data_IF_311809064319
#
_entry.id   IF_311809064319
#
_cell.length_a   1.000
_cell.length_b   1.000
_cell.length_c   1.000
_cell.angle_alpha   90.00
_cell.angle_beta   90.00
_cell.angle_gamma   90.00
#
_symmetry.space_group_name_H-M   'P 1'
#
loop_
_entity.id
_entity.type
_entity.pdbx_description
1 polymer ?
#
# COMPACT_ATOMS: atom_id res chain seq x y z
N UNK A 1 11.72 -7.25 -15.87
CA UNK A 1 10.52 -7.42 -15.16
C UNK A 1 11.77 -7.78 -13.79
N UNK A 2 10.35 -7.21 -13.00
CA UNK A 2 11.33 -7.50 -11.52
C UNK A 2 9.68 -8.23 -10.33
N UNK A 3 10.10 -9.30 -10.15
CA UNK A 3 9.28 -9.67 -8.65
C UNK A 3 9.03 -9.15 -7.41
N UNK A 4 7.95 -9.30 -7.06
CA UNK A 4 7.71 -9.17 -5.50
C UNK A 4 7.01 -9.91 -4.63
N UNK A 5 6.77 -9.95 -3.74
CA UNK A 5 5.80 -10.26 -2.81
C UNK A 5 4.24 -9.60 -2.67
N UNK A 6 3.11 -9.85 -2.61
CA UNK A 6 1.88 -9.24 -1.92
C UNK A 6 1.00 -10.10 -1.46
N UNK A 7 0.78 -9.55 -0.05
CA UNK A 7 0.05 -10.26 0.83
C UNK A 7 -0.66 -9.61 1.59
N UNK A 8 -0.61 -10.26 2.91
CA UNK A 8 -1.13 -10.09 4.54
C UNK A 8 -0.19 -11.36 5.30
N UNK A 9 0.06 -10.62 6.40
CA UNK A 9 -0.16 -11.24 7.70
C UNK A 9 -1.52 -12.06 8.29
N UNK A 10 -1.36 -12.86 9.31
CA UNK A 10 -2.71 -13.19 10.12
C UNK A 10 -2.14 -13.71 11.33
N UNK A 11 -2.91 -13.81 12.10
CA UNK A 11 -3.33 -13.64 13.66
C UNK A 11 -4.10 -15.07 14.17
N UNK A 12 -3.74 -16.01 14.63
CA UNK A 12 -4.67 -16.76 14.58
C UNK A 12 -5.17 -16.50 16.06
N UNK A 13 -7.03 -16.09 16.68
CA UNK A 13 -7.17 -16.20 17.71
C UNK A 13 -7.57 -17.60 18.48
N UNK A 14 -7.21 -18.13 19.34
CA UNK A 14 -7.61 -18.93 20.15
C UNK A 14 -7.16 -18.68 21.79
N UNK A 15 -7.25 -20.11 22.69
CA UNK A 15 -7.01 -20.79 23.90
C UNK A 15 -5.23 -20.12 24.30
N UNK A 16 -5.55 -20.15 25.36
CA UNK A 16 -3.61 -19.98 25.91
C UNK A 16 -2.66 -20.96 25.12
N UNK A 17 -2.81 -22.17 24.65
CA UNK A 17 -2.34 -23.11 23.94
C UNK A 17 -1.99 -22.43 22.08
N UNK A 18 -2.41 -21.50 21.74
CA UNK A 18 -2.79 -20.82 20.60
C UNK A 18 -1.07 -19.83 20.63
N UNK A 19 -0.47 -20.27 19.63
CA UNK A 19 0.99 -19.49 19.14
C UNK A 19 -0.19 -18.48 17.64
N UNK A 20 -0.23 -16.93 18.75
CA UNK A 20 -0.97 -16.21 17.94
C UNK A 20 -0.05 -15.12 16.82
N UNK A 21 1.10 -15.68 17.13
CA UNK A 21 2.16 -14.71 16.31
C UNK A 21 2.75 -15.73 15.40
N UNK A 22 2.63 -16.50 15.11
CA UNK A 22 2.89 -17.73 14.02
C UNK A 22 3.13 -17.38 12.43
N UNK A 23 2.08 -17.00 12.28
CA UNK A 23 1.58 -16.20 10.72
C UNK A 23 2.16 -14.75 10.64
N UNK A 24 2.20 -14.20 11.73
CA UNK A 24 3.43 -12.81 11.62
C UNK A 24 4.77 -13.21 11.53
N UNK A 25 5.54 -14.46 11.86
CA UNK A 25 6.59 -14.45 12.11
C UNK A 25 7.05 -15.24 10.89
N UNK A 26 5.95 -16.06 10.22
CA UNK A 26 6.16 -16.58 8.30
C UNK A 26 6.09 -15.64 7.70
N UNK A 27 5.23 -14.81 7.70
CA UNK A 27 5.11 -13.63 6.67
C UNK A 27 6.93 -13.51 7.12
N UNK A 28 7.12 -12.44 8.04
CA UNK A 28 8.64 -12.25 8.12
C UNK A 28 9.99 -13.02 7.45
N UNK A 29 9.44 -13.97 7.88
CA UNK A 29 10.51 -15.33 7.41
C UNK A 29 10.80 -15.43 6.19
N UNK A 30 9.36 -15.55 5.37
CA UNK A 30 9.17 -16.05 4.14
C UNK A 30 9.68 -14.46 3.12
N UNK A 31 9.38 -13.50 3.37
CA UNK A 31 10.46 -11.96 3.23
C UNK A 31 11.63 -12.09 3.50
N UNK A 32 12.41 -11.93 4.42
CA UNK A 32 13.53 -12.63 4.74
C UNK A 32 14.41 -13.28 3.55
N UNK A 33 13.65 -14.74 2.94
CA UNK A 33 14.15 -15.49 2.45
C UNK A 33 13.80 -14.86 0.43
N UNK A 34 12.92 -14.45 0.72
CA UNK A 34 12.05 -13.75 -1.12
C UNK A 34 13.65 -12.60 -1.18
N UNK A 35 14.26 -12.24 -0.26
CA UNK A 35 15.13 -10.99 -0.57
C UNK A 35 16.49 -11.92 -1.01
N UNK A 36 16.26 -12.88 0.20
CA UNK A 36 17.79 -13.58 -0.64
C UNK A 36 17.94 -13.94 -1.82
N UNK A 37 16.47 -14.52 -2.49
CA UNK A 37 16.31 -15.38 -3.42
C UNK A 37 16.16 -13.97 -4.70
N UNK A 38 16.63 -12.55 -4.27
CA UNK A 38 16.94 -11.40 -5.40
C UNK A 38 15.03 -11.01 -5.73
N UNK A 39 14.03 -10.78 -4.68
CA UNK A 39 12.65 -10.56 -4.79
C UNK A 39 13.31 -8.89 -4.25
N UNK A 40 11.97 -8.07 -5.44
CA UNK A 40 12.50 -6.61 -5.27
C UNK A 40 11.74 -6.05 -4.24
N UNK A 41 10.58 -6.40 -3.62
CA UNK A 41 9.35 -5.65 -3.22
C UNK A 41 9.09 -6.82 -2.03
N UNK A 42 8.08 -6.21 -1.14
CA UNK A 42 6.99 -7.00 -0.89
C UNK A 42 6.13 -5.86 -1.08
N UNK A 43 4.51 -5.65 -0.99
CA UNK A 43 3.44 -5.38 -0.29
C UNK A 43 2.50 -5.52 0.06
N UNK A 44 2.18 -4.93 1.44
CA UNK A 44 1.13 -5.36 2.67
C UNK A 44 0.30 -4.77 2.76
N UNK A 45 -1.33 -5.69 2.93
CA UNK A 45 -2.50 -4.94 2.62
C UNK A 45 -2.56 -4.25 3.98
N UNK A 46 -3.71 -3.50 4.32
CA UNK A 46 -4.49 -3.01 5.42
C UNK A 46 -5.49 -3.96 5.35
N UNK A 47 -6.09 -4.61 6.60
CA UNK A 47 -7.59 -4.86 6.63
C UNK A 47 -8.00 -4.81 8.38
N UNK A 48 -9.00 -4.41 8.69
CA UNK A 48 -9.81 -4.22 9.92
C UNK A 48 -10.75 -5.34 10.11
N UNK A 49 -11.40 -5.34 11.41
CA UNK A 49 -12.82 -6.05 11.72
C UNK A 49 -12.89 -7.52 10.76
N UNK A 50 -11.84 -7.98 10.23
CA UNK A 50 -12.02 -9.18 9.58
C UNK A 50 -12.95 -10.05 10.29
N UNK A 51 -12.36 -10.35 11.19
CA UNK A 51 -12.28 -11.70 11.87
C UNK A 51 -10.87 -12.45 11.76
N UNK A 52 -10.79 -12.54 10.64
CA UNK A 52 -9.39 -13.50 10.44
C UNK A 52 -8.13 -12.96 10.68
N UNK A 53 -7.76 -12.48 11.95
CA UNK A 53 -6.57 -12.08 12.58
C UNK A 53 -5.70 -11.10 11.27
N UNK A 54 -6.24 -10.48 9.95
CA UNK A 54 -5.66 -9.61 9.14
C UNK A 54 -4.59 -8.56 9.71
N UNK A 55 -3.82 -8.50 9.16
CA UNK A 55 -2.72 -7.11 9.24
C UNK A 55 -3.58 -6.06 9.37
N UNK A 56 -3.53 -4.80 10.69
CA UNK A 56 -4.06 -3.76 10.69
C UNK A 56 -3.19 -2.70 10.48
N UNK A 57 -2.12 -2.73 11.64
CA UNK A 57 -1.24 -2.18 11.35
C UNK A 57 -0.03 -2.27 10.53
N UNK A 58 0.22 -2.01 9.18
CA UNK A 58 0.91 -2.43 7.81
C UNK A 58 2.00 -1.85 8.41
N UNK A 59 2.21 -0.47 8.60
CA UNK A 59 3.66 0.21 9.04
C UNK A 59 4.31 -0.28 9.85
N UNK A 60 3.69 -0.71 10.95
CA UNK A 60 4.45 -1.50 11.60
C UNK A 60 4.89 -2.76 11.67
N UNK A 61 4.48 -3.29 11.12
CA UNK A 61 4.29 -5.03 10.69
C UNK A 61 5.99 -4.36 9.47
N UNK A 62 6.34 -3.48 8.53
CA UNK A 62 6.14 -3.47 7.56
C UNK A 62 8.05 -2.89 8.17
N UNK A 63 8.06 -1.99 9.44
CA UNK A 63 9.01 -1.51 10.51
C UNK A 63 9.98 -2.36 10.97
N UNK A 64 9.01 -3.50 11.30
CA UNK A 64 9.43 -4.83 11.80
C UNK A 64 11.11 -5.46 10.55
N UNK A 65 9.84 -5.52 9.41
CA UNK A 65 10.39 -6.24 8.34
C UNK A 65 11.82 -5.53 7.34
N UNK A 66 11.80 -4.32 7.72
CA UNK A 66 12.73 -3.56 7.62
C UNK A 66 14.27 -3.72 7.58
N UNK A 67 14.35 -4.03 9.55
CA UNK A 67 14.97 -3.92 10.55
C UNK A 67 16.01 -5.39 9.88
N UNK A 68 15.00 -6.58 9.17
CA UNK A 68 15.46 -7.70 8.99
C UNK A 68 15.81 -8.11 7.66
N UNK A 69 15.58 -6.35 6.78
CA UNK A 69 16.23 -6.92 5.34
C UNK A 69 17.11 -5.68 4.98
N UNK A 70 17.99 -5.97 3.50
CA UNK A 70 18.81 -4.77 3.51
C UNK A 70 18.08 -3.91 2.31
N UNK A 71 17.44 -4.72 1.12
CA UNK A 71 17.70 -3.90 -0.28
C UNK A 71 15.67 -4.34 -0.44
N UNK A 72 14.93 -5.28 0.12
CA UNK A 72 13.88 -5.25 -0.48
C UNK A 72 13.02 -4.31 -0.09
N UNK A 73 12.50 -3.68 -1.47
CA UNK A 73 11.16 -2.44 -0.88
C UNK A 73 10.19 -2.73 0.04
N UNK A 74 9.68 -1.87 0.48
CA UNK A 74 8.32 -2.08 1.85
C UNK A 74 7.28 -1.04 1.26
N UNK A 75 6.25 -1.70 0.23
CA UNK A 75 5.24 -1.13 0.01
C UNK A 75 3.54 -1.35 1.24
N UNK A 76 3.13 -0.46 1.12
CA UNK A 76 1.66 -0.86 1.43
C UNK A 76 0.35 -0.94 0.04
N UNK A 77 -0.25 -1.69 0.13
CA UNK A 77 -1.05 -1.58 -0.93
C UNK A 77 -2.77 -2.57 -0.55
N UNK A 78 -3.38 -1.02 0.01
CA UNK A 78 -3.42 0.00 0.28
C UNK A 78 -3.12 0.25 2.24
N UNK A 79 -2.76 1.35 2.33
CA UNK A 79 -2.79 2.03 3.58
C UNK A 79 -4.71 3.18 3.05
N UNK A 80 -5.63 3.06 3.76
CA UNK A 80 -6.98 3.38 3.82
C UNK A 80 -6.94 4.64 4.46
N UNK A 81 -6.64 5.72 3.73
CA UNK A 81 -6.42 6.98 4.34
C UNK A 81 -8.13 7.52 4.86
N UNK A 82 -8.94 7.51 4.53
CA UNK A 82 -10.39 8.26 5.50
C UNK A 82 -10.40 7.76 6.78
N UNK A 83 -9.67 6.93 7.15
CA UNK A 83 -10.26 6.66 9.11
C UNK A 83 -8.66 7.04 9.76
N UNK A 84 -7.20 7.26 8.94
CA UNK A 84 -6.61 7.52 9.77
C UNK A 84 -6.56 9.47 9.58
N UNK A 85 -5.51 9.54 11.08
CA UNK A 85 -5.01 10.50 11.62
C UNK A 85 -4.18 10.79 10.03
N UNK A 86 -4.25 11.81 9.45
CA UNK A 86 -2.60 12.04 8.01
C UNK A 86 -1.69 12.70 8.50
N UNK A 87 -1.14 13.30 10.37
CA UNK A 87 -0.06 13.69 10.36
C UNK A 87 0.83 12.63 11.21
N UNK A 88 -0.62 11.46 11.77
CA UNK A 88 -0.03 10.66 12.27
C UNK A 88 0.97 9.59 11.49
N UNK A 89 0.09 9.44 10.74
CA UNK A 89 0.26 8.48 9.66
C UNK A 89 1.39 8.95 8.80
N UNK A 90 1.80 10.10 8.82
CA UNK A 90 2.77 10.70 7.74
C UNK A 90 3.98 10.59 8.57
N UNK A 91 3.82 11.18 10.02
CA UNK A 91 5.18 10.74 11.24
C UNK A 91 5.19 9.26 11.15
N UNK A 92 4.54 7.65 10.95
CA UNK A 92 5.02 7.04 10.92
C UNK A 92 5.69 5.97 9.56
N UNK A 93 4.97 6.49 8.32
CA UNK A 93 5.75 6.67 7.31
C UNK A 93 7.18 6.92 7.43
N UNK A 94 7.22 8.63 7.74
CA UNK A 94 8.71 9.03 7.60
C UNK A 94 9.66 8.33 8.32
N UNK A 95 9.04 7.88 9.61
CA UNK A 95 10.24 6.83 10.75
C UNK A 95 10.09 5.49 10.40
N UNK A 96 9.42 4.93 9.22
CA UNK A 96 9.73 3.79 8.51
C UNK A 96 10.99 4.07 7.16
N UNK A 97 10.24 5.46 6.37
CA UNK A 97 11.19 5.42 5.25
C UNK A 97 12.86 5.91 5.70
N UNK A 98 13.38 6.24 7.06
CA UNK A 98 14.34 6.68 7.52
C UNK A 98 14.87 5.40 8.01
N UNK A 99 14.47 4.62 8.98
CA UNK A 99 14.64 3.27 9.33
C UNK A 99 15.21 2.09 8.45
N UNK A 100 14.54 2.34 7.28
CA UNK A 100 14.97 1.40 6.12
C UNK A 100 15.60 1.83 5.08
N UNK A 101 16.32 3.39 5.20
CA UNK A 101 16.98 3.94 4.34
C UNK A 101 16.27 4.05 3.21
N UNK A 102 15.34 4.67 3.12
CA UNK A 102 14.44 5.30 1.84
C UNK A 102 13.79 4.01 1.14
N UNK A 103 13.44 3.09 1.59
CA UNK A 103 12.80 1.89 0.74
C UNK A 103 11.17 1.57 1.11
N UNK A 104 10.43 2.62 1.40
CA UNK A 104 8.97 2.47 1.54
C UNK A 104 8.53 3.14 0.25
N UNK A 105 7.65 2.57 -0.33
CA UNK A 105 6.43 2.15 -1.31
C UNK A 105 5.31 2.97 -0.48
N UNK A 106 4.69 4.04 -0.46
CA UNK A 106 3.97 4.67 0.15
C UNK A 106 2.32 4.46 -0.60
N UNK A 107 1.57 3.42 -1.01
CA UNK A 107 0.55 3.20 -1.35
C UNK A 107 -0.41 3.35 -0.41
N UNK A 108 -1.54 4.25 -1.01
CA UNK A 108 -2.55 4.36 -0.43
C UNK A 108 -4.19 4.68 -1.24
N UNK A 109 -5.14 4.30 -0.85
CA UNK A 109 -6.39 4.28 -0.61
C UNK A 109 -7.65 4.64 -0.50
N UNK A 110 -8.63 4.83 -1.00
CA UNK A 110 -10.15 5.52 -0.46
C UNK A 110 -10.75 4.37 0.52
N UNK A 111 -10.50 2.88 0.66
CA UNK A 111 -11.37 2.10 1.29
C UNK A 111 -12.23 1.73 0.21
N UNK A 112 -13.00 0.20 0.73
CA UNK A 112 -14.12 0.35 0.34
C UNK A 112 -14.81 -1.03 0.61
N UNK A 113 -14.55 -1.11 2.14
CA UNK A 113 -15.07 -2.40 2.77
C UNK A 113 -16.02 -1.50 3.84
N UNK A 114 -17.25 -1.69 3.53
CA UNK A 114 -18.85 -1.55 4.13
C UNK A 114 -18.04 -1.56 5.86
N UNK A 115 -17.59 -2.74 6.19
CA UNK A 115 -18.18 -3.11 7.72
C UNK A 115 -16.34 -2.70 8.52
N UNK A 116 -15.32 -2.30 7.71
CA UNK A 116 -14.35 -1.40 7.75
C UNK A 116 -14.52 0.00 8.07
N UNK A 117 -15.28 1.00 7.02
CA UNK A 117 -16.05 1.74 7.64
C UNK A 117 -16.57 2.18 8.58
N UNK A 118 -18.03 1.41 8.86
CA UNK A 118 -19.01 1.30 9.84
C UNK A 118 -18.40 0.87 11.25
N UNK A 119 -17.09 -0.04 11.04
CA UNK A 119 -16.12 -0.01 12.53
C UNK A 119 -15.10 1.18 12.85
N UNK A 120 -15.02 1.93 12.05
CA UNK A 120 -14.58 3.13 12.36
C UNK A 120 -15.62 4.38 13.13
N UNK A 121 -16.85 4.18 12.89
CA UNK A 121 -17.74 5.71 12.50
C UNK A 121 -17.43 6.26 11.61
N UNK A 122 -16.85 5.96 10.36
CA UNK A 122 -16.35 7.06 9.19
C UNK A 122 -17.84 6.58 8.01
N UNK A 123 -18.63 7.75 7.64
CA UNK A 123 -19.49 7.73 6.66
C UNK A 123 -18.59 7.28 5.38
N UNK A 124 -19.46 5.63 4.77
CA UNK A 124 -18.56 5.25 3.68
C UNK A 124 -18.82 6.57 2.36
N UNK A 125 -19.79 7.16 2.36
CA UNK A 125 -19.50 8.29 1.46
C UNK A 125 -18.72 9.52 1.98
N UNK A 126 -17.91 9.29 2.45
CA UNK A 126 -17.13 10.32 2.59
C UNK A 126 -15.71 9.74 2.70
N UNK A 127 -15.65 8.33 1.62
CA UNK A 127 -14.05 8.59 1.71
C UNK A 127 -13.62 9.24 0.19
N UNK A 128 -14.46 9.23 -0.06
CA UNK A 128 -13.79 10.42 -1.44
C UNK A 128 -12.93 11.64 -0.46
N UNK A 129 -13.95 13.02 -0.03
CA UNK A 129 -13.35 13.82 0.59
C UNK A 129 -12.73 13.67 1.56
N UNK A 130 -12.61 12.39 2.64
CA UNK A 130 -11.28 12.01 3.29
C UNK A 130 -10.51 11.90 2.68
N UNK A 131 -10.29 11.03 1.68
CA UNK A 131 -9.13 10.62 1.10
C UNK A 131 -8.25 12.17 0.23
N UNK A 132 -9.00 12.52 -0.18
CA UNK A 132 -8.35 14.20 -0.95
C UNK A 132 -7.52 14.98 0.15
N UNK A 133 -8.20 15.44 1.35
CA UNK A 133 -8.19 15.62 2.65
C UNK A 133 -6.92 15.39 2.74
N UNK A 134 -6.62 13.70 3.67
CA UNK A 134 -5.41 12.91 4.15
C UNK A 134 -4.61 13.08 3.20
N UNK A 135 -4.36 13.17 1.53
CA UNK A 135 -3.61 13.31 1.05
C UNK A 135 -3.10 14.51 0.68
N UNK A 136 -3.72 15.35 0.77
CA UNK A 136 -3.18 16.87 0.84
C UNK A 136 -2.26 17.34 2.02
N UNK A 137 -3.01 16.94 3.19
CA UNK A 137 -1.77 16.88 4.56
C UNK A 137 -0.73 16.79 4.60
N UNK A 138 -0.77 15.02 4.36
CA UNK A 138 0.56 13.99 3.92
C UNK A 138 1.70 14.43 2.91
N UNK A 139 1.02 15.00 2.10
CA UNK A 139 1.92 15.36 0.96
C UNK A 139 2.59 16.67 1.34
N UNK A 140 1.87 17.60 2.12
CA UNK A 140 2.19 18.93 2.95
C UNK A 140 3.23 18.04 3.72
N UNK A 141 3.08 17.69 4.36
CA UNK A 141 3.90 16.61 5.74
C UNK A 141 4.93 16.40 5.64
N UNK A 142 5.16 15.80 4.13
CA UNK A 142 6.57 15.44 3.64
C UNK A 142 7.24 16.28 2.78
N UNK A 143 6.36 17.23 2.72
CA UNK A 143 7.54 18.29 1.96
C UNK A 143 8.24 19.87 2.06
N UNK A 144 7.14 20.22 3.31
CA UNK A 144 7.14 21.34 3.81
C UNK A 144 8.65 21.45 5.14
N UNK A 145 9.47 22.61 4.73
CA UNK A 145 10.51 22.73 5.72
C UNK A 145 10.26 23.75 6.85
N UNK A 146 8.85 24.42 7.21
CA UNK A 146 8.44 25.18 8.16
C UNK A 146 7.39 24.58 8.43
N UNK A 147 6.70 25.10 9.99
CA UNK A 147 5.58 24.58 10.17
C UNK A 147 4.62 25.61 9.74
N UNK A 148 2.92 24.61 9.26
CA UNK A 148 2.08 24.56 8.75
C UNK A 148 0.72 24.40 9.43
N UNK A 149 -0.26 25.12 8.96
CA UNK A 149 -1.84 24.81 9.75
C UNK A 149 -2.31 24.55 8.54
N UNK A 150 -3.56 23.57 9.01
CA UNK A 150 -4.28 23.10 7.87
C UNK A 150 -5.69 22.92 8.85
N UNK A 151 -6.76 23.75 8.12
CA UNK A 151 -7.99 24.20 8.57
C UNK A 151 -9.15 23.10 7.66
N UNK A 152 -9.37 21.87 7.57
CA UNK A 152 -10.34 21.41 6.75
C UNK A 152 -11.49 20.77 7.24
N UNK A 153 -12.44 19.82 6.32
CA UNK A 153 -13.82 19.62 6.50
C UNK A 153 -13.19 18.91 7.83
N UNK A 154 -12.32 17.76 7.47
CA UNK A 154 -12.10 16.56 8.78
C UNK A 154 -10.88 16.59 9.42
N UNK A 155 -10.65 17.45 9.09
CA UNK A 155 -8.66 17.46 10.08
C UNK A 155 -8.63 19.31 10.15
N UNK A 156 -8.07 19.41 11.60
CA UNK A 156 -7.76 20.87 11.45
C UNK A 156 -6.51 20.06 12.94
N UNK A 157 -5.51 21.27 12.12
CA UNK A 157 -4.05 21.39 12.84
C UNK A 157 -3.54 22.95 12.67
N UNK A 158 -2.67 23.13 13.49
CA UNK A 158 -2.34 24.55 14.43
C UNK A 158 -0.98 24.16 14.05
N UNK A 159 0.09 24.95 13.26
CA UNK A 159 1.23 25.17 13.41
C UNK A 159 2.21 24.28 13.54
N UNK A 160 2.06 22.78 12.83
CA UNK A 160 2.86 21.70 13.07
C UNK A 160 4.28 21.61 12.14
N UNK A 161 5.18 21.08 12.57
CA UNK A 161 5.73 19.62 12.02
C UNK A 161 5.88 18.77 11.37
N UNK A 162 6.23 18.31 10.59
CA UNK A 162 6.33 16.48 10.80
C UNK A 162 7.63 15.66 10.88
N UNK A 163 7.87 15.06 11.78
CA UNK A 163 9.09 15.18 12.29
C UNK A 163 9.25 13.05 12.66
N UNK A 164 10.27 12.77 12.31
CA UNK A 164 11.15 12.91 11.49
C UNK A 164 10.92 13.10 10.04
N UNK A 165 11.71 14.17 9.23
CA UNK A 165 11.86 13.99 7.45
C UNK A 165 12.14 12.52 7.12
N UNK A 166 11.39 12.55 6.11
CA UNK A 166 11.76 11.24 4.88
C UNK A 166 12.89 11.63 4.67
N UNK A 167 13.42 9.90 4.17
CA UNK A 167 14.68 9.81 3.64
C UNK A 167 14.56 10.18 2.24
N UNK A 168 13.78 9.45 1.72
CA UNK A 168 13.70 9.55 0.28
C UNK A 168 13.04 10.99 -0.20
N UNK A 169 13.13 11.60 -0.97
CA UNK A 169 12.88 13.21 -1.18
C UNK A 169 12.49 13.03 -2.94
N UNK A 170 11.18 14.11 -3.05
CA UNK A 170 10.73 15.04 -1.87
C UNK A 170 9.79 14.35 -1.13
N UNK A 171 9.67 12.91 -1.20
CA UNK A 171 8.93 11.63 -0.69
C UNK A 171 8.80 10.62 -0.83
N UNK A 172 8.98 10.01 -0.22
CA UNK A 172 8.38 8.14 -0.52
C UNK A 172 7.79 8.02 -1.69
N UNK A 173 7.89 7.25 -2.92
CA UNK A 173 6.87 7.43 -3.96
C UNK A 173 5.55 6.93 -3.83
N UNK A 174 4.32 7.82 -3.77
CA UNK A 174 3.24 7.33 -3.85
C UNK A 174 2.92 6.42 -5.52
N UNK A 175 1.55 5.30 -4.02
CA UNK A 175 0.80 3.83 -5.12
C UNK A 175 -0.10 4.49 -4.84
N UNK A 176 -0.91 4.05 -6.03
CA UNK A 176 -1.94 4.04 -5.66
C UNK A 176 -2.73 2.97 -6.90
N UNK A 177 -3.85 2.48 -5.78
CA UNK A 177 -4.69 1.14 -6.44
C UNK A 177 -5.43 1.85 -7.90
N UNK A 178 -5.46 1.02 -8.70
CA UNK A 178 -6.53 1.60 -10.11
C UNK A 178 -6.94 0.39 -10.44
N UNK A 179 -8.42 0.14 -10.66
CA UNK A 179 -9.13 -0.56 -11.23
C UNK A 179 -9.89 -0.11 -12.79
N UNK A 180 -9.88 1.16 -13.32
CA UNK A 180 -11.39 1.27 -13.98
C UNK A 180 -10.15 2.30 -14.49
N UNK A 181 -10.87 3.20 -16.46
CA UNK A 181 -9.89 3.61 -16.92
C UNK A 181 -10.46 5.07 -16.41
N UNK A 182 -11.14 5.85 -15.30
CA UNK A 182 -11.37 6.85 -14.35
C UNK A 182 -9.83 7.17 -13.72
N UNK A 183 -10.36 5.80 -12.72
CA UNK A 183 -8.86 5.42 -11.92
C UNK A 183 -7.60 5.68 -12.68
N UNK A 184 -6.99 4.95 -13.15
CA UNK A 184 -6.09 5.10 -14.19
C UNK A 184 -5.56 6.72 -14.50
N UNK A 185 -6.66 7.11 -15.09
CA UNK A 185 -6.37 8.57 -15.39
C UNK A 185 -5.74 9.52 -14.13
N UNK A 186 -6.60 9.03 -13.23
CA UNK A 186 -6.17 9.95 -11.85
C UNK A 186 -5.11 9.51 -11.40
N UNK A 187 -4.19 8.23 -11.52
CA UNK A 187 -2.87 7.75 -10.79
C UNK A 187 -2.33 8.76 -11.95
N UNK A 188 -2.16 8.37 -12.84
CA UNK A 188 -1.39 9.25 -14.04
C UNK A 188 -1.21 10.42 -13.75
N UNK A 189 -2.29 11.29 -13.67
CA UNK A 189 -2.26 13.00 -13.55
C UNK A 189 -1.60 13.58 -12.02
N UNK A 190 -1.37 12.46 -11.00
CA UNK A 190 -0.92 12.98 -9.42
C UNK A 190 0.47 12.18 -9.78
N UNK A 191 0.88 12.09 -10.73
CA UNK A 191 2.43 11.54 -11.00
C UNK A 191 2.90 10.14 -10.15
N UNK A 192 1.77 9.83 -9.31
CA UNK A 192 1.98 8.55 -9.01
C UNK A 192 1.89 6.99 -9.73
N UNK A 193 2.73 6.27 -8.95
CA UNK A 193 2.75 4.69 -9.38
C UNK A 193 1.13 3.87 -9.63
N UNK A 194 1.20 2.74 -10.12
CA UNK A 194 0.07 2.04 -10.36
C UNK A 194 -0.21 0.75 -9.95
N UNK A 195 -0.92 0.47 -8.71
CA UNK A 195 -1.30 -0.97 -8.85
C UNK A 195 -2.46 -1.57 -9.14
N UNK A 196 -2.57 -2.41 -9.78
CA UNK A 196 -3.53 -2.90 -10.89
C UNK A 196 -3.58 -4.44 -9.24
N UNK A 197 -5.44 -4.43 -9.74
CA UNK A 197 -5.81 -5.29 -8.91
C UNK A 197 -5.49 -6.80 -9.11
N UNK A 198 -5.58 -7.75 -8.21
CA UNK A 198 -5.02 -9.50 -8.48
C UNK A 198 -6.83 -9.89 -9.08
N UNK A 199 -7.92 -9.14 -9.72
CA UNK A 199 -9.07 -9.76 -9.89
C UNK A 199 -9.14 -9.44 -11.76
N UNK A 200 -8.18 -9.21 -12.06
CA UNK A 200 -7.77 -8.36 -13.72
C UNK A 200 -7.71 -9.31 -14.25
N UNK A 201 -8.22 -9.57 -15.75
CA UNK A 201 -8.14 -10.39 -16.79
C UNK A 201 -6.30 -9.86 -17.22
N UNK A 202 -5.63 -11.36 -17.98
CA UNK A 202 -4.52 -10.09 -18.63
C UNK A 202 -4.75 -9.37 -19.73
N UNK A 203 -5.91 -9.14 -20.23
CA UNK A 203 -6.13 -8.43 -21.27
C UNK A 203 -7.04 -7.13 -20.88
N UNK A 204 -7.14 -7.20 -19.08
CA UNK A 204 -7.94 -5.81 -18.68
C UNK A 204 -6.93 -5.01 -17.97
N UNK A 205 -5.11 -5.83 -17.85
CA UNK A 205 -4.03 -5.18 -17.15
C UNK A 205 -3.72 -4.87 -18.15
N UNK A 206 -3.22 -5.30 -19.54
CA UNK A 206 -2.45 -4.78 -20.82
C UNK A 206 -3.39 -3.57 -21.34
N UNK A 207 -5.03 -3.65 -20.95
CA UNK A 207 -5.45 -2.23 -21.72
C UNK A 207 -4.53 -0.75 -20.56
N UNK A 208 -5.31 -0.99 -19.25
CA UNK A 208 -4.72 -0.37 -18.30
C UNK A 208 -3.60 -0.09 -18.45
N UNK A 209 -2.43 -1.06 -18.45
CA UNK A 209 -1.12 -0.24 -18.73
C UNK A 209 -0.92 0.84 -19.58
N UNK A 210 -1.73 -0.33 -20.94
CA UNK A 210 -1.64 0.71 -22.43
C UNK A 210 -2.03 2.65 -21.96
N UNK A 211 -3.34 2.59 -21.14
CA UNK A 211 -4.00 3.86 -21.01
C UNK A 211 -3.11 5.08 -20.05
N UNK A 212 -2.50 3.73 -18.99
CA UNK A 212 -1.65 4.45 -17.67
C UNK A 212 -0.48 5.07 -18.63
N UNK A 213 0.15 4.05 -19.66
CA UNK A 213 1.47 5.05 -20.60
C UNK A 213 0.78 6.11 -21.68
N UNK A 214 -0.29 6.05 -21.86
CA UNK A 214 -0.39 7.13 -22.75
C UNK A 214 -1.01 8.57 -22.09
N UNK A 215 -1.32 8.44 -20.71
CA UNK A 215 -1.79 9.60 -19.98
C UNK A 215 -0.47 9.82 -19.32
N UNK A 216 0.47 8.99 -19.18
CA UNK A 216 1.79 9.85 -18.50
C UNK A 216 2.48 10.67 -19.35
N UNK A 217 2.84 9.80 -21.11
CA UNK A 217 3.24 10.69 -21.96
C UNK A 217 2.43 11.91 -22.42
N UNK A 218 1.25 12.14 -22.39
CA UNK A 218 0.29 13.16 -22.45
C UNK A 218 1.22 14.30 -21.65
N UNK A 219 1.34 14.21 -20.26
CA UNK A 219 1.84 15.31 -19.62
C UNK A 219 3.42 15.22 -19.99
N UNK A 220 3.82 14.82 -20.76
CA UNK A 220 5.21 15.16 -21.22
C UNK A 220 6.61 14.50 -20.19
N UNK A 221 5.39 13.51 -19.36
CA UNK A 221 6.66 12.44 -18.68
C UNK A 221 7.32 10.86 -19.66
N UNK A 222 8.46 10.55 -19.43
CA UNK A 222 8.93 9.48 -19.99
C UNK A 222 7.81 8.30 -19.41
N UNK A 223 7.29 7.26 -19.57
CA UNK A 223 6.55 6.18 -19.13
C UNK A 223 7.92 5.06 -18.47
N UNK A 224 7.95 5.07 -17.35
CA UNK A 224 8.80 3.90 -16.88
C UNK A 224 7.98 2.51 -16.27
N UNK A 225 7.99 1.05 -16.85
CA UNK A 225 7.72 0.11 -16.25
C UNK A 225 7.99 -0.28 -14.95
N UNK A 226 8.76 0.16 -14.52
CA UNK A 226 8.68 -0.33 -12.54
C UNK A 226 7.87 0.84 -12.03
N UNK A 227 7.11 1.80 -12.43
CA UNK A 227 5.97 2.71 -12.01
C UNK A 227 4.48 1.95 -11.83
N UNK A 228 4.48 0.70 -12.46
CA UNK A 228 3.19 -0.39 -12.34
C UNK A 228 3.71 -1.71 -11.37
N UNK A 229 2.40 -2.11 -10.77
CA UNK A 229 2.69 -3.14 -10.19
C UNK A 229 1.63 -3.93 -10.39
N UNK A 230 1.69 -4.96 -10.57
CA UNK A 230 0.47 -5.85 -10.59
C UNK A 230 0.33 -6.74 -9.71
N UNK A 231 -0.47 -6.44 -8.76
CA UNK A 231 -0.50 -7.71 -7.97
C UNK A 231 -1.42 -9.11 -7.81
N UNK A 232 -0.99 -10.37 -7.48
CA UNK A 232 -1.88 -11.53 -7.77
C UNK A 232 -1.85 -12.48 -6.64
N UNK A 233 -2.73 -13.14 -6.60
CA UNK A 233 -2.48 -14.01 -5.43
C UNK A 233 -1.86 -15.72 -6.07
N UNK A 234 -0.75 -16.05 -5.67
CA UNK A 234 -0.52 -17.01 -5.53
C UNK A 234 -1.01 -18.17 -5.08
N UNK A 235 -1.97 -18.59 -4.92
CA UNK A 235 -2.17 -19.86 -3.97
C UNK A 235 -1.39 -20.97 -3.81
N UNK A 236 -0.46 -21.32 -2.94
CA UNK A 236 0.57 -22.67 -3.42
C UNK A 236 -0.48 -23.88 -2.85
N UNK A 237 -0.84 -24.62 -3.49
CA UNK A 237 -1.25 -25.86 -2.97
C UNK A 237 -0.36 -26.95 -2.37
N UNK A 238 -0.71 -27.34 -1.12
CA UNK A 238 0.09 -28.35 -0.78
C UNK A 238 0.26 -29.67 -1.75
N UNK A 239 1.39 -30.08 -2.31
CA UNK A 239 1.42 -31.08 -3.17
C UNK A 239 0.63 -31.48 -4.58
N UNK A 240 1.04 -30.96 -5.57
CA UNK A 240 1.26 -31.62 -7.02
C UNK A 240 1.84 -30.24 -7.57
N UNK A 241 2.47 -31.29 -8.18
CA UNK A 241 3.44 -30.58 -9.60
C UNK A 241 2.29 -30.24 -10.62
N UNK A 242 1.24 -29.93 -10.86
CA UNK A 242 0.37 -29.08 -12.19
C UNK A 242 -0.19 -27.85 -11.15
N UNK A 243 0.23 -27.13 -12.56
CA UNK A 243 -0.14 -26.10 -13.13
C UNK A 243 -1.63 -26.20 -13.44
N UNK A 244 -2.76 -26.09 -12.71
CA UNK A 244 -4.04 -26.01 -12.82
C UNK A 244 -4.32 -24.88 -13.77
N UNK A 245 -4.49 -24.66 -14.68
CA UNK A 245 -5.33 -23.83 -15.35
C UNK A 245 -6.44 -23.14 -15.15
N UNK A 246 -6.69 -22.38 -14.88
CA UNK A 246 -8.20 -21.58 -14.26
C UNK A 246 -9.42 -22.26 -15.16
N UNK A 247 -10.01 -22.98 -14.47
CA UNK A 247 -11.86 -23.61 -15.31
C UNK A 247 -12.15 -22.35 -15.64
N UNK A 248 -12.18 -21.77 -17.27
CA UNK A 248 -13.66 -21.52 -17.48
C UNK A 248 -14.42 -22.02 -16.89
N UNK A 249 -15.54 -21.28 -16.26
CA UNK A 249 -16.89 -21.25 -16.09
C UNK A 249 -17.81 -20.74 -17.39
N UNK A 250 -18.28 -22.15 -17.96
CA UNK A 250 -19.58 -21.96 -19.21
C UNK A 250 -20.80 -21.36 -18.64
#
# INVERSE_FOLDING_TARGET
MRFGLFGSAQARRGGPDTDSSQGFREFIDNNVEAEALGYYSTFLVEHHFTGFGQVSASLNLLTWLGARTRHLRLGTAVLVLPWHNPVLLAEQAATLDLLSGGRLDFGVGKGYRYNEFAGFCVPMEEADPRFEEALDVITRAFTSEVPFSHHGKYWQFENIVVEPPTAQKPHPPFWMGAGSPRSVREVARRGYNMLLGQHALAEEILEQVAQFKSEVEAQGHAFEPMRVAVLSVLSWGKGTTELTKPRCAG
#
